data_IF_523335894820
#
_entry.id   IF_523335894820
#
_cell.length_a   1.000
_cell.length_b   1.000
_cell.length_c   1.000
_cell.angle_alpha   90.00
_cell.angle_beta   90.00
_cell.angle_gamma   90.00
#
_symmetry.space_group_name_H-M   'P 1'
#
loop_
_entity.id
_entity.type
_entity.pdbx_description
1 polymer ?
#
# COMPACT_ATOMS: atom_id res chain seq x y z
N UNK A 1 0.49 8.61 17.15
CA UNK A 1 1.74 8.11 17.51
C UNK A 1 2.66 7.74 16.04
N UNK A 2 3.55 8.28 15.55
CA UNK A 2 4.39 8.34 14.34
C UNK A 2 4.50 6.81 13.36
N UNK A 3 4.26 6.52 13.08
CA UNK A 3 4.69 5.26 11.19
C UNK A 3 6.38 6.28 11.01
N UNK A 4 6.93 4.38 11.53
CA UNK A 4 8.36 4.33 11.49
C UNK A 4 8.63 3.25 10.43
N UNK A 5 9.11 3.50 9.20
CA UNK A 5 8.73 3.03 8.05
C UNK A 5 9.88 1.30 8.26
N UNK A 6 11.34 1.66 9.28
CA UNK A 6 12.05 1.10 9.43
C UNK A 6 11.30 -0.61 9.68
N UNK A 7 10.29 -0.28 10.35
CA UNK A 7 9.66 -0.89 11.73
C UNK A 7 8.35 -1.69 10.81
N UNK A 8 8.16 -1.66 9.36
CA UNK A 8 7.21 -2.16 8.51
C UNK A 8 8.02 -3.14 7.40
N UNK A 9 7.50 -4.36 7.83
CA UNK A 9 8.33 -5.54 7.24
C UNK A 9 7.62 -6.47 6.12
N UNK A 10 6.23 -6.56 6.19
CA UNK A 10 4.96 -6.69 5.07
C UNK A 10 4.09 -6.18 5.13
N UNK A 11 3.60 -5.93 4.30
CA UNK A 11 2.56 -5.15 3.69
C UNK A 11 1.20 -6.30 2.49
N UNK A 12 0.01 -6.18 2.72
CA UNK A 12 -1.06 -6.78 1.93
C UNK A 12 -2.02 -5.36 1.87
N UNK A 13 -2.46 -5.60 0.09
CA UNK A 13 -3.50 -4.61 -0.11
C UNK A 13 -4.94 -5.53 -0.18
N UNK A 14 -5.59 -4.74 -0.21
CA UNK A 14 -7.60 -4.89 -0.07
C UNK A 14 -8.28 -3.75 -1.14
N UNK A 15 -8.23 -4.40 -2.17
CA UNK A 15 -9.47 -3.33 -3.34
C UNK A 15 -10.48 -3.54 -2.93
N UNK A 16 -11.25 -3.04 -3.09
CA UNK A 16 -12.60 -3.09 -2.75
C UNK A 16 -13.49 -2.19 -3.97
N UNK A 17 -14.45 -2.95 -4.80
CA UNK A 17 -14.99 -1.64 -5.55
C UNK A 17 -16.20 -1.89 -5.05
N UNK A 18 -17.08 -0.43 -5.07
CA UNK A 18 -18.59 -0.23 -4.06
C UNK A 18 -19.59 -0.42 -5.04
N UNK A 19 -19.25 -0.46 -6.70
CA UNK A 19 -20.72 -0.85 -7.46
C UNK A 19 -20.92 -2.38 -7.79
N UNK A 20 -19.91 -3.18 -6.96
CA UNK A 20 -20.16 -4.80 -7.35
C UNK A 20 -20.05 -5.30 -6.37
N UNK A 21 -21.53 -6.45 -5.95
CA UNK A 21 -21.97 -6.83 -4.45
C UNK A 21 -20.52 -7.24 -3.77
N UNK A 22 -20.00 -7.54 -4.01
CA UNK A 22 -19.01 -8.16 -3.36
C UNK A 22 -16.82 -8.67 -3.94
N UNK A 23 -16.75 -7.67 -4.99
CA UNK A 23 -15.49 -8.06 -5.39
C UNK A 23 -14.60 -7.07 -4.80
N UNK A 24 -14.01 -8.20 -3.85
CA UNK A 24 -12.34 -7.40 -3.49
C UNK A 24 -11.53 -8.29 -3.58
N UNK A 25 -10.17 -7.13 -4.55
CA UNK A 25 -8.95 -7.81 -5.18
C UNK A 25 -7.93 -8.19 -3.83
N UNK A 26 -6.88 -9.09 -3.44
CA UNK A 26 -6.54 -9.11 -2.50
C UNK A 26 -5.06 -9.51 -2.69
N UNK A 27 -4.17 -8.59 -2.13
CA UNK A 27 -2.55 -8.59 -3.13
C UNK A 27 -1.23 -8.82 -1.96
N UNK A 28 -0.62 -9.54 -2.33
CA UNK A 28 0.34 -9.73 -1.12
C UNK A 28 1.78 -9.68 -1.42
N UNK A 29 2.93 -8.98 -0.53
CA UNK A 29 4.19 -8.57 -1.16
C UNK A 29 5.11 -9.68 -1.59
N UNK A 30 5.46 -10.26 -2.62
CA UNK A 30 6.43 -11.29 -3.70
C UNK A 30 7.57 -11.14 -3.46
N UNK A 31 8.22 -10.28 -2.94
CA UNK A 31 9.65 -10.29 -3.33
C UNK A 31 10.31 -9.57 -2.03
N UNK A 32 11.62 -10.18 -1.90
CA UNK A 32 11.93 -9.72 -0.24
C UNK A 32 12.13 -8.70 0.12
N UNK A 33 11.93 -8.16 1.74
CA UNK A 33 11.95 -7.31 2.45
C UNK A 33 11.97 -5.66 1.54
N UNK A 34 10.78 -5.11 1.90
CA UNK A 34 10.75 -3.82 2.02
C UNK A 34 12.04 -2.97 1.94
N UNK A 35 12.30 -2.00 1.17
CA UNK A 35 13.51 -1.19 1.15
C UNK A 35 13.17 -0.02 1.55
N UNK A 36 13.22 0.59 2.79
CA UNK A 36 13.61 1.82 2.80
C UNK A 36 14.58 2.63 2.72
N UNK A 37 14.19 3.82 2.12
CA UNK A 37 15.36 5.10 1.58
C UNK A 37 16.41 5.47 2.59
N UNK A 38 17.24 5.87 2.51
CA UNK A 38 18.23 6.03 3.54
C UNK A 38 17.75 7.43 4.08
N UNK A 39 17.01 8.13 3.95
CA UNK A 39 16.62 9.20 4.35
C UNK A 39 14.95 8.68 5.98
N UNK A 40 14.90 7.56 5.40
CA UNK A 40 14.19 7.14 6.19
C UNK A 40 12.67 7.39 5.72
N UNK A 41 12.09 8.03 4.43
CA UNK A 41 10.92 8.90 4.25
C UNK A 41 10.31 8.39 3.33
N UNK A 42 10.68 7.29 2.46
CA UNK A 42 10.01 6.35 1.67
C UNK A 42 10.58 4.96 1.72
N UNK A 43 9.50 4.01 1.60
CA UNK A 43 9.69 2.90 1.48
C UNK A 43 8.84 1.71 0.24
N UNK A 44 9.58 0.80 -0.38
CA UNK A 44 9.32 0.61 -1.17
C UNK A 44 9.38 -1.04 -1.45
N UNK A 45 8.07 -2.00 -2.19
CA UNK A 45 8.25 -3.07 -2.30
C UNK A 45 7.03 -3.90 -3.68
N UNK A 46 7.54 -4.87 -3.39
CA UNK A 46 6.21 -5.39 -4.83
C UNK A 46 5.44 -5.98 -4.30
N UNK A 47 3.88 -5.81 -4.44
CA UNK A 47 2.60 -6.43 -4.49
C UNK A 47 2.10 -7.56 -5.86
N UNK A 48 1.76 -8.70 -5.29
CA UNK A 48 0.79 -9.01 -6.36
C UNK A 48 -0.41 -9.87 -5.87
N UNK A 49 -1.35 -10.05 -7.28
CA UNK A 49 -2.63 -10.60 -6.32
C UNK A 49 -2.53 -12.09 -6.35
N UNK A 50 -3.03 -11.98 -4.99
CA UNK A 50 -3.65 -13.60 -4.49
C UNK A 50 -4.48 -14.74 -5.26
N UNK A 51 -5.27 -14.40 -6.25
CA UNK A 51 -5.54 -14.55 -7.21
C UNK A 51 -5.01 -15.03 -8.06
N UNK A 52 -4.31 -16.13 -8.39
CA UNK A 52 -3.58 -16.56 -9.57
C UNK A 52 -4.28 -16.50 -11.08
N UNK A 53 -5.84 -16.21 -11.29
CA UNK A 53 -6.68 -16.81 -12.34
C UNK A 53 -7.09 -15.85 -12.72
N UNK A 54 -6.53 -14.31 -12.13
CA UNK A 54 -7.19 -13.18 -12.77
C UNK A 54 -5.68 -12.36 -12.88
N UNK A 55 -5.14 -12.18 -11.93
CA UNK A 55 -3.80 -11.15 -12.50
C UNK A 55 -2.43 -11.56 -12.08
N UNK A 56 -1.49 -11.45 -12.81
CA UNK A 56 0.05 -12.49 -12.78
C UNK A 56 0.79 -11.32 -12.61
N UNK A 57 0.42 -9.72 -13.08
CA UNK A 57 1.44 -8.56 -13.09
C UNK A 57 1.33 -8.58 -11.67
N UNK A 58 2.64 -7.97 -11.36
CA UNK A 58 3.84 -7.54 -10.16
C UNK A 58 4.00 -6.12 -10.11
N UNK A 59 3.36 -5.30 -8.70
CA UNK A 59 3.26 -3.76 -8.89
C UNK A 59 4.16 -3.49 -8.23
N UNK A 60 5.04 -2.16 -8.56
CA UNK A 60 6.16 -1.98 -8.23
C UNK A 60 5.12 -0.59 -7.23
N UNK A 61 5.42 -0.57 -5.78
CA UNK A 61 4.85 -0.03 -5.11
C UNK A 61 5.67 1.19 -4.04
N UNK A 62 5.90 2.56 -3.92
CA UNK A 62 6.42 3.16 -3.05
C UNK A 62 5.72 4.20 -2.34
N UNK A 63 5.83 3.90 -1.32
CA UNK A 63 4.97 4.78 -0.20
C UNK A 63 6.04 6.11 0.27
N UNK A 64 5.26 7.29 0.25
CA UNK A 64 5.84 8.17 0.58
C UNK A 64 5.49 9.18 2.07
N UNK A 65 6.17 9.52 3.64
CA UNK A 65 6.33 10.36 4.29
C UNK A 65 6.82 11.61 3.82
N UNK A 66 5.80 12.78 3.61
CA UNK A 66 6.52 14.13 4.09
C UNK A 66 6.48 14.96 5.22
N UNK A 67 5.20 14.48 5.74
CA UNK A 67 5.04 15.24 7.19
C UNK A 67 4.56 13.98 8.38
N UNK A 68 4.07 14.19 9.61
CA UNK A 68 3.95 13.12 10.54
C UNK A 68 2.45 12.69 9.91
N UNK A 69 1.65 13.39 10.02
CA UNK A 69 0.39 12.27 9.04
C UNK A 69 0.15 12.82 7.65
N UNK A 70 1.53 12.80 6.76
CA UNK A 70 1.67 13.20 5.19
C UNK A 70 1.94 12.26 4.58
N UNK A 71 0.67 11.40 3.79
CA UNK A 71 1.48 10.07 3.18
C UNK A 71 0.88 9.73 1.98
N UNK A 72 1.59 9.32 0.71
CA UNK A 72 1.20 9.34 -0.12
C UNK A 72 1.68 8.21 -0.54
N UNK A 73 1.28 7.51 -2.00
CA UNK A 73 1.53 6.41 -2.85
C UNK A 73 1.42 6.26 -4.16
N UNK A 74 2.76 6.04 -4.77
CA UNK A 74 2.83 5.58 -6.26
C UNK A 74 3.02 4.27 -6.32
N UNK A 75 2.78 3.56 -7.61
CA UNK A 75 2.59 2.28 -7.97
C UNK A 75 2.33 2.58 -9.48
N UNK A 76 3.10 1.34 -10.21
CA UNK A 76 2.40 1.11 -11.35
C UNK A 76 1.50 0.50 -11.52
N UNK A 77 0.96 0.16 -10.85
CA UNK A 77 -0.84 -0.11 -10.76
C UNK A 77 -2.21 0.83 -11.22
N UNK A 78 -1.63 2.27 -10.74
CA UNK A 78 -1.91 3.33 -11.70
C UNK A 78 -1.43 3.95 -12.73
N UNK A 79 -2.32 4.81 -13.29
CA UNK A 79 -2.16 5.25 -14.86
C UNK A 79 -1.09 5.95 -14.84
N UNK A 80 -1.04 6.68 -13.69
CA UNK A 80 0.31 7.39 -13.85
C UNK A 80 1.33 7.02 -12.68
N UNK A 81 2.21 6.26 -12.37
CA UNK A 81 3.20 5.54 -11.67
C UNK A 81 3.80 6.37 -11.12
N UNK A 82 4.26 7.72 -11.80
CA UNK A 82 4.76 9.29 -10.53
C UNK A 82 4.47 9.78 -9.96
N UNK A 83 2.69 10.10 -10.80
CA UNK A 83 1.75 10.70 -9.58
C UNK A 83 2.03 9.94 -8.36
N UNK A 84 1.94 11.15 -7.03
CA UNK A 84 1.91 10.96 -5.51
C UNK A 84 0.17 10.48 -5.16
N UNK A 85 -0.26 10.04 -5.36
CA UNK A 85 -1.54 9.83 -4.39
C UNK A 85 -1.80 9.88 -2.87
N UNK A 86 -2.26 10.48 -2.48
CA UNK A 86 -2.07 11.21 -0.70
C UNK A 86 -3.41 9.84 -0.07
N UNK A 87 -3.20 9.47 1.16
CA UNK A 87 -3.97 8.64 1.90
C UNK A 87 -3.65 9.46 3.11
N UNK A 88 -4.39 8.42 3.83
CA UNK A 88 -5.59 8.09 4.86
C UNK A 88 -4.51 7.66 5.52
N UNK A 89 -4.31 7.84 7.07
CA UNK A 89 -3.62 6.76 7.92
C UNK A 89 -4.52 6.42 9.21
N UNK A 90 -4.37 5.20 9.51
CA UNK A 90 -5.11 4.42 10.87
C UNK A 90 -3.76 3.48 11.41
N UNK A 91 -3.23 3.90 12.77
CA UNK A 91 -2.46 3.50 13.07
C UNK A 91 -2.59 2.99 14.42
N UNK A 92 -2.95 1.18 14.47
CA UNK A 92 -3.11 0.26 15.67
C UNK A 92 -1.88 -0.45 16.19
N UNK A 93 -1.39 -1.18 17.37
CA UNK A 93 -0.64 -1.40 17.99
C UNK A 93 -0.11 -2.61 17.16
N UNK A 94 -0.30 -3.15 16.04
CA UNK A 94 -0.04 -4.42 15.87
C UNK A 94 0.75 -4.44 14.12
N UNK A 95 -0.28 -3.19 13.68
CA UNK A 95 -0.10 -2.67 12.13
C UNK A 95 -0.84 -1.10 11.81
N UNK A 96 -0.08 -1.04 10.53
CA UNK A 96 -0.99 0.43 10.11
C UNK A 96 -1.56 0.10 9.05
N UNK A 97 -2.42 0.82 8.44
CA UNK A 97 -3.39 1.14 7.11
C UNK A 97 -3.56 2.10 6.71
N UNK A 98 -2.59 1.87 5.41
CA UNK A 98 -3.28 3.31 4.67
C UNK A 98 -4.62 3.46 3.65
N UNK A 99 -5.30 4.26 3.05
CA UNK A 99 -6.44 4.48 2.78
C UNK A 99 -6.56 5.18 1.87
N UNK A 100 -6.92 4.48 0.75
CA UNK A 100 -6.77 6.25 -0.24
C UNK A 100 -8.26 5.43 -1.04
N UNK A 101 -8.90 6.28 -1.17
CA UNK A 101 -10.63 6.56 -1.47
C UNK A 101 -10.60 6.81 -2.95
N UNK A 102 -11.14 6.14 -4.25
CA UNK A 102 -11.50 6.68 -5.13
C UNK A 102 -12.74 7.10 -5.32
N UNK A 103 -12.94 7.27 -6.57
CA UNK A 103 -14.80 7.68 -6.61
C UNK A 103 -15.54 6.87 -6.83
N UNK A 104 -15.53 5.36 -7.14
CA UNK A 104 -16.29 4.18 -6.43
C UNK A 104 -15.51 3.07 -5.96
N UNK A 105 -14.63 3.18 -5.71
CA UNK A 105 -13.46 2.28 -4.81
C UNK A 105 -12.53 2.52 -4.14
N UNK A 106 -12.30 1.74 -3.26
CA UNK A 106 -11.53 2.23 -1.82
C UNK A 106 -10.36 1.00 -1.75
N UNK A 107 -9.01 1.46 -1.98
CA UNK A 107 -7.70 0.82 -1.19
C UNK A 107 -7.24 0.61 -0.21
N UNK A 108 -7.54 -0.43 0.83
CA UNK A 108 -6.56 -0.11 2.00
C UNK A 108 -5.37 -1.43 1.97
N UNK A 109 -4.24 -0.72 2.14
CA UNK A 109 -2.89 -1.50 2.67
C UNK A 109 -2.56 -1.15 4.04
N UNK A 110 -1.90 -2.46 4.28
CA UNK A 110 -1.85 -2.35 5.54
C UNK A 110 -0.24 -2.65 5.39
N UNK A 111 0.24 -2.55 6.59
CA UNK A 111 1.90 -2.36 6.73
C UNK A 111 1.99 -2.79 8.20
N UNK A 112 2.70 -4.45 8.45
CA UNK A 112 2.97 -4.87 9.59
C UNK A 112 3.98 -4.55 10.26
N UNK A 113 3.80 -4.11 11.78
CA UNK A 113 4.98 -4.23 12.47
C UNK A 113 5.81 -5.68 13.13
N UNK A 114 7.21 -5.51 13.12
CA UNK A 114 7.53 -6.79 13.57
C UNK A 114 9.13 -6.20 13.97
#
# INVERSE_FOLDING_TARGET
>A
MTVDFNHLKHFSMTYVFMDEEDIACEYEQTEPIPVVAADGKSISFNLRNIDQSEDKDVYSVVLVKEGDDEFYIKSDYFDDAAEPYPMDVEISDDDVKFILEGEDEVMYLYGFFE
#
